data_IF_179099449913
#
_entry.id   IF_179099449913
#
_cell.length_a   1.000
_cell.length_b   1.000
_cell.length_c   1.000
_cell.angle_alpha   90.00
_cell.angle_beta   90.00
_cell.angle_gamma   90.00
#
_symmetry.space_group_name_H-M   'P 1'
#
loop_
_entity.id
_entity.type
_entity.pdbx_description
1 polymer ?
#
# COMPACT_ATOMS: atom_id res chain seq x y z
N UNK A 1 -22.85 0.29 0.92
CA UNK A 1 -24.22 0.13 1.06
C UNK A 1 -24.59 -0.87 1.41
N UNK A 2 -25.99 -1.33 2.37
CA UNK A 2 -26.33 -2.82 2.62
C UNK A 2 -26.46 -3.85 1.95
N UNK A 3 -26.17 -5.06 1.58
CA UNK A 3 -26.10 -5.73 0.64
C UNK A 3 -27.72 -6.91 0.74
N UNK A 4 -28.27 -6.88 0.40
CA UNK A 4 -29.10 -7.83 0.26
C UNK A 4 -28.85 -9.26 -0.23
N UNK A 5 -29.48 -10.35 1.06
CA UNK A 5 -28.97 -11.60 1.02
C UNK A 5 -30.23 -12.09 1.17
N UNK A 6 -30.84 -13.26 0.39
CA UNK A 6 -31.82 -14.16 0.45
C UNK A 6 -30.95 -15.67 1.08
N UNK A 7 -31.95 -15.97 1.92
CA UNK A 7 -31.60 -17.67 2.61
C UNK A 7 -32.07 -18.30 1.39
N UNK A 8 -31.71 -19.42 1.16
CA UNK A 8 -31.63 -20.38 0.22
C UNK A 8 -33.15 -21.65 1.15
N UNK A 9 -33.06 -21.57 2.27
CA UNK A 9 -33.72 -22.84 2.77
C UNK A 9 -35.13 -21.95 3.36
N UNK A 10 -34.50 -21.26 3.66
CA UNK A 10 -36.59 -20.17 4.28
C UNK A 10 -36.68 -18.57 3.47
N UNK A 11 -36.59 -18.71 2.31
CA UNK A 11 -36.29 -17.50 1.50
C UNK A 11 -36.60 -15.91 2.27
N UNK A 12 -36.46 -15.96 2.83
CA UNK A 12 -36.25 -14.70 4.50
C UNK A 12 -34.99 -14.10 3.08
N UNK A 13 -35.02 -12.53 3.08
CA UNK A 13 -34.07 -11.11 2.51
C UNK A 13 -33.82 -10.92 3.98
N UNK A 14 -32.65 -10.57 4.30
CA UNK A 14 -31.53 -9.73 5.38
C UNK A 14 -30.82 -9.02 4.83
N UNK A 15 -30.74 -7.51 5.40
CA UNK A 15 -30.03 -6.37 4.77
C UNK A 15 -28.36 -7.11 5.47
N UNK A 16 -27.42 -7.12 4.91
CA UNK A 16 -26.00 -7.55 5.41
C UNK A 16 -25.03 -6.40 5.10
N UNK A 17 -23.89 -6.47 6.43
CA UNK A 17 -23.05 -5.09 6.05
C UNK A 17 -22.10 -5.69 5.16
N UNK A 18 -21.02 -4.64 4.42
CA UNK A 18 -20.42 -4.74 3.28
C UNK A 18 -19.53 -5.55 3.74
N UNK A 19 -18.83 -5.53 4.93
CA UNK A 19 -17.85 -6.38 5.44
C UNK A 19 -18.42 -7.83 5.42
N UNK A 20 -19.55 -8.42 5.21
CA UNK A 20 -19.80 -10.01 5.01
C UNK A 20 -19.66 -10.27 3.69
N UNK A 21 -19.39 -9.18 2.96
CA UNK A 21 -19.44 -9.86 1.30
C UNK A 21 -18.47 -10.83 1.02
N UNK A 22 -18.75 -11.81 0.19
CA UNK A 22 -18.63 -13.05 0.21
C UNK A 22 -18.57 -14.16 1.17
N UNK A 23 -18.62 -13.61 2.40
CA UNK A 23 -18.59 -14.71 3.83
C UNK A 23 -19.76 -15.42 4.24
N UNK A 24 -20.36 -16.21 4.94
CA UNK A 24 -20.96 -17.23 5.09
C UNK A 24 -21.33 -16.86 6.55
N UNK A 25 -22.93 -16.59 6.85
CA UNK A 25 -23.40 -16.05 8.42
C UNK A 25 -24.43 -16.86 8.48
N UNK A 26 -25.07 -17.02 9.75
CA UNK A 26 -26.26 -18.18 10.19
C UNK A 26 -27.53 -17.58 9.54
N UNK A 27 -28.68 -18.14 8.92
CA UNK A 27 -29.78 -16.94 9.53
C UNK A 27 -30.37 -17.39 10.51
N UNK A 28 -30.74 -16.04 11.10
CA UNK A 28 -31.47 -15.61 11.71
C UNK A 28 -33.21 -16.58 12.12
N UNK A 29 -33.61 -16.70 11.17
CA UNK A 29 -35.09 -17.77 10.87
C UNK A 29 -34.77 -19.19 11.07
N UNK A 30 -33.76 -19.88 10.38
CA UNK A 30 -33.69 -21.11 9.87
C UNK A 30 -32.26 -22.15 10.84
N UNK A 31 -30.99 -21.07 11.25
CA UNK A 31 -30.19 -21.46 11.68
C UNK A 31 -29.18 -21.86 10.75
N UNK A 32 -29.56 -21.84 9.36
CA UNK A 32 -28.92 -22.93 8.11
C UNK A 32 -27.64 -21.57 7.87
N UNK A 33 -26.67 -21.99 7.23
CA UNK A 33 -25.34 -21.37 6.66
C UNK A 33 -26.33 -20.72 5.03
N UNK A 34 -25.92 -18.87 5.28
CA UNK A 34 -26.39 -18.29 4.51
C UNK A 34 -24.52 -17.45 3.41
N UNK A 35 -24.66 -17.71 2.54
CA UNK A 35 -23.45 -17.23 1.48
C UNK A 35 -23.68 -15.63 1.02
N UNK A 36 -23.58 -14.65 1.65
CA UNK A 36 -23.23 -13.51 1.20
C UNK A 36 -22.88 -13.36 -0.26
N UNK A 37 -23.94 -12.36 -0.86
CA UNK A 37 -23.20 -12.11 -2.30
C UNK A 37 -21.64 -11.47 -2.61
N UNK A 38 -20.60 -11.82 -3.15
CA UNK A 38 -19.24 -11.28 -3.43
C UNK A 38 -19.83 -9.91 -3.90
N UNK A 39 -19.10 -8.93 -3.33
CA UNK A 39 -18.95 -7.63 -4.36
C UNK A 39 -17.92 -7.84 -4.98
N UNK A 40 -18.64 -8.00 -6.36
CA UNK A 40 -17.94 -8.18 -7.75
C UNK A 40 -17.16 -6.46 -7.06
N UNK A 41 -15.69 -6.58 -6.82
CA UNK A 41 -14.81 -5.50 -6.79
C UNK A 41 -14.91 -4.53 -8.11
N UNK A 42 -15.99 -3.52 -8.25
CA UNK A 42 -15.16 -2.94 -9.61
C UNK A 42 -13.68 -2.51 -9.63
N UNK A 43 -13.34 -3.14 -10.27
CA UNK A 43 -11.78 -3.63 -10.85
C UNK A 43 -11.33 -2.30 -11.79
N UNK A 44 -12.59 -1.43 -11.92
CA UNK A 44 -12.42 -0.95 -12.82
C UNK A 44 -12.56 0.69 -12.25
N UNK A 45 -12.31 0.48 -11.02
CA UNK A 45 -12.25 2.09 -10.52
C UNK A 45 -10.98 2.73 -10.40
N UNK A 46 -9.93 2.31 -11.28
CA UNK A 46 -8.54 2.46 -11.46
C UNK A 46 -8.09 2.64 -13.06
N UNK A 47 -8.99 2.24 -13.70
CA UNK A 47 -9.07 2.82 -15.34
C UNK A 47 -9.93 3.88 -15.67
N UNK A 48 -10.60 4.51 -15.09
CA UNK A 48 -11.48 5.48 -15.98
C UNK A 48 -11.13 6.74 -14.66
N UNK A 49 -10.09 7.28 -14.16
CA UNK A 49 -9.79 8.15 -13.47
C UNK A 49 -9.32 8.98 -15.16
N UNK A 50 -10.10 9.01 -16.10
CA UNK A 50 -9.76 10.24 -16.74
C UNK A 50 -9.65 11.39 -16.46
N UNK A 51 -9.01 11.95 -15.76
CA UNK A 51 -9.31 13.69 -15.18
C UNK A 51 -9.10 14.65 -16.12
N UNK A 52 -10.17 14.62 -16.48
CA UNK A 52 -10.53 15.68 -17.40
C UNK A 52 -11.82 16.59 -16.66
N UNK A 53 -11.81 17.56 -15.67
CA UNK A 53 -12.75 18.56 -15.83
C UNK A 53 -14.55 18.56 -15.26
N UNK A 54 -14.67 18.72 -14.10
CA UNK A 54 -15.74 19.09 -13.64
C UNK A 54 -16.16 18.69 -12.30
N UNK A 55 -16.46 20.47 -11.96
CA UNK A 55 -16.78 20.77 -10.39
C UNK A 55 -17.97 19.94 -10.23
N UNK A 56 -18.22 19.70 -9.05
CA UNK A 56 -19.15 19.34 -7.66
C UNK A 56 -18.66 19.88 -6.48
N UNK A 57 -19.75 20.87 -5.76
CA UNK A 57 -20.80 20.77 -4.42
C UNK A 57 -20.23 20.00 -3.45
N UNK A 58 -20.13 20.15 -2.38
CA UNK A 58 -19.59 19.75 -1.21
C UNK A 58 -21.28 19.72 -0.42
N UNK A 59 -21.44 18.47 -0.53
CA UNK A 59 -23.26 17.86 0.45
C UNK A 59 -22.84 18.02 2.04
N UNK A 60 -23.22 18.75 3.08
CA UNK A 60 -22.60 18.79 4.29
C UNK A 60 -24.22 17.37 4.96
N UNK A 61 -23.00 16.28 5.77
CA UNK A 61 -23.91 15.76 6.29
C UNK A 61 -23.85 15.67 7.72
N UNK A 62 -24.36 15.38 8.42
CA UNK A 62 -24.20 15.44 10.04
C UNK A 62 -23.48 14.51 10.89
N UNK A 63 -23.02 14.36 11.76
CA UNK A 63 -22.13 13.22 12.71
C UNK A 63 -22.68 12.16 13.49
N UNK A 64 -22.50 11.19 13.14
CA UNK A 64 -22.95 10.12 13.56
C UNK A 64 -22.79 9.62 15.00
N UNK A 65 -23.24 9.41 15.84
CA UNK A 65 -23.19 9.31 17.35
C UNK A 65 -22.70 7.60 17.72
N UNK A 66 -21.72 7.23 18.17
CA UNK A 66 -21.01 5.84 18.07
C UNK A 66 -21.56 5.61 20.20
N UNK A 67 -22.43 4.66 19.95
CA UNK A 67 -22.59 3.96 21.70
C UNK A 67 -22.07 2.73 21.37
N UNK A 68 -20.94 2.56 22.66
CA UNK A 68 -20.51 1.55 23.09
C UNK A 68 -21.26 0.04 24.01
N UNK A 69 -21.14 -0.97 23.40
CA UNK A 69 -21.75 -2.24 23.55
C UNK A 69 -20.94 -3.10 24.11
N UNK A 70 -20.68 -3.76 25.57
CA UNK A 70 -19.81 -4.07 26.51
C UNK A 70 -20.43 -5.54 26.19
N UNK A 71 -19.54 -6.94 26.03
CA UNK A 71 -20.26 -7.82 26.13
C UNK A 71 -19.50 -9.24 26.64
N UNK A 72 -18.72 -9.29 27.57
CA UNK A 72 -19.06 -10.72 28.38
C UNK A 72 -18.83 -12.00 27.80
N UNK A 73 -17.68 -12.64 28.40
CA UNK A 73 -17.35 -13.84 28.66
C UNK A 73 -18.31 -14.77 28.89
N UNK A 74 -17.91 -16.23 28.13
CA UNK A 74 -18.36 -17.75 28.63
C UNK A 74 -17.04 -18.42 28.38
N UNK A 75 -16.26 -19.41 29.34
CA UNK A 75 -16.75 -20.16 30.10
C UNK A 75 -16.68 -21.85 29.40
N UNK A 76 -15.85 -22.41 29.33
CA UNK A 76 -15.35 -23.93 29.69
C UNK A 76 -16.26 -25.17 29.43
N UNK A 77 -16.03 -26.60 29.19
CA UNK A 77 -16.18 -27.54 29.46
C UNK A 77 -14.62 -28.14 28.69
N UNK A 78 -14.30 -29.03 29.53
CA UNK A 78 -13.80 -30.69 30.62
C UNK A 78 -14.64 -32.04 29.38
N UNK A 79 -13.78 -32.76 29.04
CA UNK A 79 -14.15 -34.26 29.31
C UNK A 79 -12.53 -35.10 28.84
N UNK A 80 -12.47 -35.54 29.48
CA UNK A 80 -12.11 -37.04 29.97
C UNK A 80 -11.38 -38.06 29.07
N UNK A 81 -10.36 -38.50 29.76
CA UNK A 81 -10.81 -39.43 30.58
C UNK A 81 -10.88 -40.94 30.20
N UNK A 82 -9.30 -41.47 30.30
CA UNK A 82 -9.35 -43.00 30.11
C UNK A 82 -9.57 -44.02 29.21
N UNK A 83 -8.40 -44.43 28.48
CA UNK A 83 -8.11 -45.71 28.01
C UNK A 83 -6.71 -45.96 27.64
N UNK A 84 -6.11 -46.84 28.50
CA UNK A 84 -4.78 -47.57 28.31
C UNK A 84 -5.19 -48.77 28.36
N UNK A 85 -4.72 -48.98 27.23
CA UNK A 85 -4.49 -50.72 26.48
C UNK A 85 -4.82 -50.89 25.27
N UNK A 86 -3.65 -51.03 24.45
CA UNK A 86 -3.50 -51.56 23.10
C UNK A 86 -1.97 -51.23 22.63
N UNK A 87 -1.25 -51.39 23.03
CA UNK A 87 0.28 -51.06 22.07
C UNK A 87 1.17 -52.50 22.07
N UNK A 88 1.13 -52.91 21.01
CA UNK A 88 2.48 -53.14 19.97
C UNK A 88 2.30 -53.63 19.03
N UNK A 89 1.21 -52.91 17.41
CA UNK A 89 1.55 -53.46 16.73
C UNK A 89 1.34 -52.41 16.02
N UNK A 90 0.25 -51.43 16.62
CA UNK A 90 0.06 -50.02 15.50
C UNK A 90 0.68 -48.62 15.98
N UNK A 91 2.06 -48.71 16.70
CA UNK A 91 3.21 -47.51 16.55
C UNK A 91 3.64 -47.14 15.52
N UNK A 92 3.71 -47.86 14.68
CA UNK A 92 4.47 -46.97 13.10
C UNK A 92 2.97 -46.27 12.33
N UNK A 93 1.99 -46.70 12.25
CA UNK A 93 1.00 -45.78 11.78
C UNK A 93 0.50 -44.68 12.58
N UNK A 94 0.61 -45.01 13.73
CA UNK A 94 -0.18 -43.49 14.20
C UNK A 94 0.84 -42.54 14.45
N UNK A 95 2.55 -43.14 14.34
CA UNK A 95 3.93 -41.77 14.64
C UNK A 95 3.34 -41.65 13.10
N UNK A 96 3.51 -41.96 11.92
CA UNK A 96 3.40 -41.72 11.19
C UNK A 96 2.27 -40.58 10.65
N UNK A 97 0.95 -41.00 11.20
CA UNK A 97 -0.05 -40.17 10.48
C UNK A 97 0.36 -38.66 11.23
N UNK A 98 0.77 -38.82 12.62
CA UNK A 98 1.11 -37.40 13.62
C UNK A 98 1.94 -36.72 13.11
N UNK A 99 2.85 -37.31 12.57
CA UNK A 99 4.45 -36.85 11.60
C UNK A 99 3.85 -36.06 10.58
N UNK A 100 3.14 -36.96 9.53
CA UNK A 100 1.89 -36.03 8.29
C UNK A 100 1.15 -34.66 8.86
N UNK A 101 0.74 -34.95 10.15
CA UNK A 101 -0.48 -33.88 10.45
C UNK A 101 0.93 -32.92 10.71
N UNK A 102 1.53 -32.80 11.69
CA UNK A 102 3.23 -32.04 12.04
C UNK A 102 3.26 -30.78 10.70
N UNK A 103 3.63 -32.09 10.05
CA UNK A 103 4.18 -31.36 8.95
C UNK A 103 3.69 -30.63 7.95
N UNK A 104 1.94 -31.24 7.60
CA UNK A 104 1.06 -30.28 7.25
C UNK A 104 0.66 -28.94 7.83
N UNK A 105 0.85 -29.39 9.53
CA UNK A 105 0.80 -27.94 9.97
C UNK A 105 1.74 -27.14 9.67
N UNK A 106 3.03 -27.57 9.70
CA UNK A 106 4.02 -26.55 10.11
C UNK A 106 4.18 -26.23 8.20
N UNK A 107 3.90 -26.53 6.90
CA UNK A 107 3.70 -26.48 5.46
C UNK A 107 2.63 -25.11 5.80
N UNK A 108 1.44 -25.28 6.09
CA UNK A 108 0.62 -24.64 6.50
C UNK A 108 0.87 -23.54 6.86
N UNK A 109 1.46 -23.37 8.15
CA UNK A 109 2.17 -21.89 9.25
C UNK A 109 3.20 -21.59 8.39
N UNK A 110 4.14 -22.21 7.77
CA UNK A 110 5.30 -21.19 7.22
C UNK A 110 4.78 -19.87 6.59
N UNK A 111 4.24 -20.19 5.42
CA UNK A 111 3.70 -19.02 5.07
C UNK A 111 3.51 -17.89 5.98
N UNK A 112 2.53 -18.23 6.87
CA UNK A 112 1.98 -17.58 8.09
C UNK A 112 3.04 -16.74 9.15
N UNK A 113 4.23 -17.70 8.79
CA UNK A 113 5.14 -17.35 9.84
C UNK A 113 6.57 -16.76 8.95
N UNK A 114 5.94 -16.26 7.40
CA UNK A 114 7.11 -15.96 6.56
C UNK A 114 6.42 -14.83 6.59
N UNK A 115 4.88 -14.52 6.83
CA UNK A 115 4.49 -12.77 6.87
C UNK A 115 4.93 -12.24 8.53
N UNK A 116 5.45 -12.69 9.28
CA UNK A 116 6.01 -12.04 10.23
C UNK A 116 7.17 -11.40 10.05
N UNK A 117 6.82 -10.49 9.44
CA UNK A 117 7.85 -8.77 9.28
C UNK A 117 9.14 -9.22 9.11
N UNK A 118 9.62 -9.75 8.22
CA UNK A 118 10.59 -9.89 7.47
C UNK A 118 11.40 -8.33 7.58
N UNK A 119 12.59 -8.24 8.47
CA UNK A 119 13.02 -7.03 8.76
C UNK A 119 13.40 -6.17 7.53
N UNK A 120 12.93 -5.01 7.22
CA UNK A 120 13.03 -4.01 5.74
C UNK A 120 13.99 -4.11 5.79
N UNK A 121 14.88 -4.88 4.87
CA UNK A 121 16.62 -5.15 4.22
C UNK A 121 16.33 -3.82 3.47
N UNK A 122 17.44 -3.02 3.82
CA UNK A 122 17.27 -1.42 2.99
C UNK A 122 18.41 -1.76 2.24
N UNK A 123 18.10 -1.43 0.96
CA UNK A 123 18.92 -1.73 0.12
C UNK A 123 19.62 -0.67 -0.54
N UNK A 124 20.92 -0.25 -1.30
CA UNK A 124 21.68 0.75 -1.90
C UNK A 124 20.44 0.50 -3.55
N UNK A 125 20.09 1.65 -4.17
CA UNK A 125 19.66 1.23 -5.49
C UNK A 125 20.04 2.94 -5.99
N UNK A 126 20.80 2.65 -6.95
CA UNK A 126 21.05 3.57 -8.26
C UNK A 126 19.97 3.47 -9.58
N UNK A 127 19.50 5.05 -9.76
CA UNK A 127 18.50 4.81 -10.81
C UNK A 127 19.47 4.19 -12.27
N UNK A 128 18.27 3.87 -13.19
CA UNK A 128 19.17 3.48 -14.24
C UNK A 128 20.29 4.39 -15.15
N UNK A 129 20.11 5.78 -14.87
CA UNK A 129 20.76 6.45 -15.63
C UNK A 129 21.93 6.81 -14.71
N UNK A 130 22.19 6.02 -13.57
CA UNK A 130 23.30 6.30 -12.72
C UNK A 130 23.83 7.58 -11.92
N UNK A 131 22.58 8.46 -11.51
CA UNK A 131 22.56 9.67 -11.72
C UNK A 131 22.35 9.58 -9.98
N UNK A 132 21.39 9.08 -9.60
CA UNK A 132 20.40 9.00 -8.44
C UNK A 132 21.06 7.51 -7.55
N UNK A 133 21.46 7.82 -6.58
CA UNK A 133 21.50 6.51 -5.27
C UNK A 133 20.86 6.70 -4.23
N UNK A 134 19.81 5.73 -3.74
CA UNK A 134 18.98 5.97 -2.19
C UNK A 134 19.12 4.71 -1.91
N UNK A 135 18.35 4.58 -0.56
CA UNK A 135 18.28 2.88 0.22
C UNK A 135 16.14 3.40 0.13
N UNK A 136 16.29 1.76 -0.73
CA UNK A 136 15.16 0.99 -1.08
C UNK A 136 14.65 0.22 0.53
N UNK A 137 13.73 -0.15 1.00
CA UNK A 137 13.27 -0.76 1.91
C UNK A 137 12.74 -2.03 1.23
N UNK A 138 13.58 -2.79 0.48
CA UNK A 138 13.71 -4.01 -0.18
C UNK A 138 13.65 -3.86 -1.95
N UNK A 139 13.52 -4.77 -2.75
CA UNK A 139 13.76 -4.54 -3.96
C UNK A 139 13.38 -4.00 -4.92
N UNK A 140 13.30 -3.12 -5.61
CA UNK A 140 13.23 -2.07 -6.28
C UNK A 140 12.35 -2.85 -7.34
N UNK A 141 10.97 -2.27 -8.27
CA UNK A 141 9.85 -2.63 -9.27
C UNK A 141 9.39 -1.33 -9.73
N UNK A 142 8.76 -1.59 -10.88
CA UNK A 142 8.36 -0.39 -11.52
C UNK A 142 7.14 -0.46 -11.20
N UNK A 143 6.79 0.44 -10.43
CA UNK A 143 5.58 1.12 -9.88
C UNK A 143 4.75 2.08 -10.78
N UNK A 144 3.39 1.69 -11.55
CA UNK A 144 2.64 2.79 -11.88
C UNK A 144 2.44 3.57 -11.43
N UNK A 145 2.86 5.12 -12.29
CA UNK A 145 2.14 6.37 -11.72
C UNK A 145 0.84 6.41 -12.41
N UNK A 146 -0.13 7.38 -11.88
CA UNK A 146 -0.90 8.02 -12.95
C UNK A 146 -0.48 9.15 -13.64
N UNK A 147 0.46 10.01 -13.16
CA UNK A 147 0.46 11.28 -13.81
C UNK A 147 1.70 11.33 -13.87
N UNK A 148 2.64 10.64 -14.78
CA UNK A 148 4.35 10.42 -15.66
C UNK A 148 4.20 11.03 -17.04
N UNK A 149 4.83 12.09 -17.39
CA UNK A 149 5.61 12.79 -18.37
C UNK A 149 5.51 11.69 -19.40
N UNK A 150 5.46 11.56 -20.41
CA UNK A 150 5.86 10.06 -21.62
C UNK A 150 7.49 10.31 -21.65
N UNK A 151 7.55 9.20 -21.46
CA UNK A 151 9.03 8.38 -20.90
C UNK A 151 9.56 8.19 -19.55
N UNK A 152 8.43 9.09 -19.03
CA UNK A 152 9.50 8.88 -17.35
C UNK A 152 9.08 7.46 -17.31
N UNK A 153 9.64 7.53 -16.11
CA UNK A 153 9.68 5.76 -15.39
C UNK A 153 10.21 5.62 -14.20
N UNK A 154 9.56 5.32 -13.20
CA UNK A 154 8.50 5.11 -11.89
C UNK A 154 9.28 3.73 -11.43
N UNK A 155 10.23 3.79 -10.56
CA UNK A 155 10.40 2.69 -9.72
C UNK A 155 10.79 2.42 -8.51
N UNK A 156 10.30 1.66 -7.63
CA UNK A 156 9.88 1.70 -6.17
C UNK A 156 9.70 0.82 -5.38
N UNK A 157 9.49 0.71 -4.14
CA UNK A 157 8.83 -0.56 -3.65
C UNK A 157 7.38 0.32 -2.74
N UNK A 158 6.69 -1.08 -3.11
CA UNK A 158 5.17 -0.80 -2.10
C UNK A 158 5.09 -1.87 -1.49
N UNK A 159 4.46 -1.40 -0.12
CA UNK A 159 4.13 -2.12 1.06
C UNK A 159 2.51 -2.13 1.00
N UNK A 160 2.25 -3.05 1.79
CA UNK A 160 0.47 -2.59 2.59
C UNK A 160 0.32 -1.56 3.60
N UNK A 161 1.53 -0.96 3.71
CA UNK A 161 1.46 0.55 4.38
C UNK A 161 2.03 1.63 3.69
N UNK A 162 3.10 1.57 3.36
CA UNK A 162 3.54 2.45 2.42
C UNK A 162 3.98 2.40 1.03
N UNK A 163 4.55 3.34 0.08
CA UNK A 163 5.37 2.98 -0.64
C UNK A 163 6.20 4.57 -0.65
N UNK A 164 7.87 3.86 -1.15
CA UNK A 164 8.77 4.36 -1.61
C UNK A 164 8.99 4.24 -2.78
N UNK A 165 8.86 5.60 -3.79
CA UNK A 165 9.32 5.12 -4.94
C UNK A 165 10.12 6.94 -5.58
N UNK A 166 10.93 6.44 -6.76
CA UNK A 166 11.02 7.33 -7.71
C UNK A 166 11.40 7.60 -8.73
N UNK A 167 10.65 8.75 -9.09
CA UNK A 167 10.26 8.78 -11.00
C UNK A 167 10.69 9.88 -11.68
N UNK A 168 11.52 9.53 -12.11
CA UNK A 168 12.72 9.89 -13.35
C UNK A 168 11.99 10.36 -14.70
N UNK A 169 12.08 11.72 -15.01
CA UNK A 169 11.10 12.13 -15.99
C UNK A 169 12.43 13.24 -17.06
N UNK A 170 11.63 12.64 -18.29
CA UNK A 170 12.97 13.44 -19.23
C UNK A 170 12.53 15.01 -19.09
N UNK A 171 13.69 15.81 -19.08
CA UNK A 171 13.57 16.89 -19.53
C UNK A 171 12.64 17.39 -21.32
N UNK A 172 11.89 17.74 -21.11
CA UNK A 172 11.35 17.96 -22.69
C UNK A 172 12.41 19.45 -23.27
N UNK A 173 13.04 19.27 -24.58
CA UNK A 173 14.06 19.72 -25.25
C UNK A 173 13.89 20.98 -25.37
N UNK A 174 12.35 21.84 -25.09
CA UNK A 174 11.87 22.99 -25.14
C UNK A 174 12.26 24.13 -23.92
N UNK A 175 12.35 23.39 -22.83
CA UNK A 175 12.78 23.71 -21.46
C UNK A 175 13.99 23.29 -21.04
N UNK A 176 15.08 22.68 -21.77
CA UNK A 176 16.24 22.83 -21.46
C UNK A 176 17.47 24.10 -20.97
N UNK A 177 17.18 25.05 -21.89
CA UNK A 177 18.10 26.21 -21.83
C UNK A 177 17.40 27.06 -20.63
N UNK A 178 15.95 26.88 -20.03
CA UNK A 178 15.87 27.49 -19.02
C UNK A 178 16.48 27.43 -17.96
N UNK A 179 17.00 28.44 -17.22
CA UNK A 179 17.84 28.41 -16.31
C UNK A 179 17.33 27.60 -15.04
N UNK A 180 18.08 26.67 -14.03
CA UNK A 180 17.61 25.99 -13.08
C UNK A 180 16.55 26.88 -12.21
N UNK A 181 17.14 27.92 -11.48
CA UNK A 181 16.04 28.60 -10.83
C UNK A 181 14.42 28.71 -11.56
N UNK A 182 14.77 28.91 -12.52
CA UNK A 182 13.60 29.38 -13.19
C UNK A 182 12.26 28.38 -13.63
N UNK A 183 13.05 26.83 -13.63
CA UNK A 183 12.84 25.66 -13.57
C UNK A 183 11.78 25.21 -12.28
N UNK A 184 12.56 25.20 -11.01
CA UNK A 184 12.23 25.34 -10.07
C UNK A 184 10.92 26.37 -9.67
N UNK A 185 10.89 27.36 -9.47
CA UNK A 185 10.04 28.32 -9.54
C UNK A 185 8.40 27.67 -10.66
N UNK A 186 8.77 27.49 -11.64
CA UNK A 186 7.90 27.09 -12.51
C UNK A 186 7.44 25.80 -12.12
N UNK A 187 8.14 24.92 -11.86
CA UNK A 187 8.03 23.33 -10.62
C UNK A 187 6.99 23.65 -9.76
N UNK A 188 7.47 24.44 -8.76
CA UNK A 188 7.06 24.49 -7.85
C UNK A 188 5.45 25.79 -7.87
N UNK A 189 5.27 26.43 -8.79
CA UNK A 189 3.90 27.01 -9.23
C UNK A 189 3.04 25.73 -9.90
N UNK A 190 3.56 24.88 -10.87
CA UNK A 190 2.69 23.89 -11.22
C UNK A 190 1.88 22.95 -10.26
N UNK A 191 3.12 22.47 -9.17
CA UNK A 191 2.71 21.63 -8.46
C UNK A 191 1.78 22.59 -7.09
N UNK A 192 1.93 23.96 -6.97
CA UNK A 192 1.16 24.63 -6.36
C UNK A 192 -0.69 24.58 -6.34
N UNK A 193 -0.76 24.42 -7.74
CA UNK A 193 -2.25 24.27 -8.60
C UNK A 193 -2.66 23.13 -8.78
N UNK A 194 -1.83 21.51 -8.28
CA UNK A 194 -2.40 20.31 -8.60
C UNK A 194 -3.33 20.22 -7.17
N UNK A 195 -4.54 20.03 -7.27
CA UNK A 195 -5.70 19.09 -5.86
C UNK A 195 -4.54 18.30 -4.67
N UNK A 196 -5.24 19.18 -4.02
CA UNK A 196 -4.85 17.95 -2.62
C UNK A 196 -3.40 18.19 -2.00
N UNK A 197 -2.58 19.42 -2.81
CA UNK A 197 -0.83 19.25 -2.28
C UNK A 197 -1.25 21.10 -1.34
N UNK A 198 -0.04 20.51 -0.39
CA UNK A 198 -0.22 21.36 0.40
C UNK A 198 1.72 21.58 1.17
N UNK A 199 2.14 22.44 1.48
CA UNK A 199 3.75 22.46 2.17
C UNK A 199 4.45 22.72 0.91
N UNK A 200 3.92 23.17 -0.35
CA UNK A 200 5.08 23.24 -1.29
C UNK A 200 6.12 24.54 -0.26
N UNK A 201 7.61 23.86 -0.58
CA UNK A 201 8.62 24.93 -0.63
C UNK A 201 9.73 24.46 -1.03
N UNK A 202 10.94 25.47 -0.99
CA UNK A 202 12.24 25.00 -1.17
C UNK A 202 12.65 24.13 -0.66
N UNK A 203 13.46 23.32 -1.37
CA UNK A 203 14.56 22.89 -0.26
C UNK A 203 15.82 22.49 -1.18
N UNK A 204 17.01 22.17 -0.52
CA UNK A 204 18.12 21.28 -1.08
C UNK A 204 18.32 19.81 -0.87
N UNK A 205 18.49 19.45 -1.80
CA UNK A 205 18.46 17.94 -2.04
C UNK A 205 20.23 17.49 -2.60
N UNK A 206 21.38 16.69 -1.62
CA UNK A 206 22.26 16.48 -1.88
C UNK A 206 22.86 17.90 -3.03
N UNK A 207 22.81 19.15 -2.63
CA UNK A 207 23.27 19.81 -3.25
C UNK A 207 22.56 20.68 -3.63
N UNK A 208 22.10 20.19 -4.77
CA UNK A 208 20.84 20.73 -6.31
C UNK A 208 19.86 21.40 -5.41
N UNK A 209 19.38 22.73 -5.77
CA UNK A 209 17.87 23.09 -5.34
C UNK A 209 16.46 22.14 -6.15
N UNK A 210 15.78 22.39 -5.49
CA UNK A 210 14.46 21.41 -5.50
C UNK A 210 13.29 22.10 -4.24
N UNK A 211 12.15 21.01 -5.01
CA UNK A 211 10.88 21.42 -4.58
C UNK A 211 10.80 20.32 -3.38
N UNK A 212 10.37 20.89 -2.24
CA UNK A 212 9.03 20.01 -1.44
C UNK A 212 7.75 20.26 -1.37
N UNK A 213 6.92 19.22 -1.78
CA UNK A 213 5.31 19.29 -1.16
C UNK A 213 5.14 17.78 -0.74
N UNK A 214 3.74 18.70 -0.09
CA UNK A 214 3.11 17.17 0.39
C UNK A 214 1.67 17.08 -0.42
N UNK A 215 1.30 15.84 -0.57
CA UNK A 215 -0.05 15.31 -1.16
C UNK A 215 -0.98 14.81 -0.34
N UNK A 216 -2.04 14.66 0.03
CA UNK A 216 -3.48 14.18 0.12
C UNK A 216 -4.60 13.60 -0.54
N UNK A 217 -4.67 12.62 -1.03
CA UNK A 217 -6.02 12.15 -1.74
C UNK A 217 -6.38 10.98 -1.60
N UNK A 218 -7.66 11.71 -0.61
CA UNK A 218 -8.42 10.67 0.55
C UNK A 218 -7.39 9.89 1.77
N UNK A 219 -7.28 8.70 1.69
CA UNK A 219 -6.59 8.07 3.03
C UNK A 219 -5.22 8.48 2.70
N UNK A 220 -4.46 8.63 1.59
CA UNK A 220 -3.32 8.57 1.13
C UNK A 220 -2.40 9.29 1.27
N UNK A 221 -1.82 9.96 2.21
CA UNK A 221 -0.50 11.00 2.56
C UNK A 221 0.54 11.07 1.74
N UNK A 222 1.41 11.66 1.14
CA UNK A 222 2.54 11.73 0.47
C UNK A 222 3.32 12.93 0.42
N UNK A 223 4.90 12.49 0.83
CA UNK A 223 5.66 13.61 1.08
C UNK A 223 6.38 13.26 0.02
N UNK A 224 6.79 14.21 -0.94
CA UNK A 224 7.31 14.24 -1.66
C UNK A 224 8.33 15.24 -2.13
N UNK A 225 9.83 15.30 -3.15
CA UNK A 225 10.85 15.63 -2.99
C UNK A 225 11.20 16.12 -4.23
N UNK A 226 11.00 17.31 -5.33
CA UNK A 226 11.50 16.98 -6.65
C UNK A 226 12.57 17.94 -7.28
N UNK A 227 13.76 17.28 -7.69
CA UNK A 227 14.95 18.23 -7.93
C UNK A 227 15.56 17.99 -9.75
N UNK A 228 15.83 18.80 -10.17
CA UNK A 228 17.07 18.78 -11.58
C UNK A 228 18.28 18.10 -11.33
N UNK A 229 18.30 16.77 -12.49
CA UNK A 229 20.17 16.47 -12.37
C UNK A 229 20.27 16.34 -13.83
N UNK A 230 21.19 16.70 -14.36
CA UNK A 230 21.19 16.47 -15.87
C UNK A 230 20.00 16.91 -16.58
N UNK A 231 19.64 16.11 -17.82
CA UNK A 231 18.38 16.35 -18.27
C UNK A 231 17.35 15.50 -17.72
N UNK A 232 17.51 15.32 -16.91
CA UNK A 232 15.91 14.60 -15.88
C UNK A 232 15.54 15.08 -14.44
N UNK A 233 14.40 15.71 -14.19
CA UNK A 233 13.37 15.75 -13.13
C UNK A 233 13.88 14.54 -12.44
N UNK A 234 13.91 13.96 -10.97
CA UNK A 234 13.67 13.06 -10.37
C UNK A 234 13.12 13.59 -9.20
N UNK A 235 11.84 12.82 -9.09
CA UNK A 235 10.75 12.93 -7.85
C UNK A 235 10.97 11.87 -6.87
N UNK A 236 11.77 12.17 -5.55
CA UNK A 236 11.42 11.18 -4.63
C UNK A 236 10.10 11.09 -3.75
N UNK A 237 9.18 10.19 -3.75
CA UNK A 237 7.92 10.28 -2.95
C UNK A 237 7.80 8.42 -1.74
N UNK A 238 7.86 9.26 -0.84
CA UNK A 238 6.93 8.91 0.24
C UNK A 238 5.83 8.71 0.89
N UNK A 239 5.00 7.98 0.08
CA UNK A 239 3.63 7.33 0.44
C UNK A 239 3.26 6.84 1.33
N UNK A 240 2.07 6.87 2.16
CA UNK A 240 1.84 5.75 3.37
C UNK A 240 0.05 6.43 3.60
N UNK A 241 -0.57 4.90 4.48
CA UNK A 241 -2.03 4.94 4.82
C UNK A 241 -2.01 5.23 6.38
N UNK A 242 -2.71 6.04 7.22
CA UNK A 242 -2.72 6.52 8.12
C UNK A 242 -1.46 7.09 9.01
N UNK A 243 -0.86 6.80 10.27
CA UNK A 243 0.41 7.52 10.97
C UNK A 243 1.84 6.91 10.25
N UNK A 244 2.12 8.34 9.55
CA UNK A 244 3.64 8.48 9.12
C UNK A 244 4.58 7.11 9.67
N UNK A 245 5.62 6.26 9.08
CA UNK A 245 6.54 5.78 9.54
C UNK A 245 8.02 7.23 9.18
N UNK A 246 7.91 7.67 10.21
CA UNK A 246 9.09 8.90 9.86
C UNK A 246 10.16 7.92 10.05
N UNK A 247 10.68 7.31 11.30
CA UNK A 247 12.07 6.49 10.29
C UNK A 247 12.62 5.69 8.99
N UNK A 248 11.44 5.19 8.31
CA UNK A 248 11.37 4.59 7.41
C UNK A 248 11.46 6.15 6.13
N UNK A 249 10.47 7.16 6.01
CA UNK A 249 10.67 8.35 5.70
C UNK A 249 11.90 9.29 5.54
N UNK A 250 12.29 9.47 6.81
CA UNK A 250 13.50 10.28 7.16
C UNK A 250 15.04 9.43 6.38
N UNK A 251 14.74 7.70 6.65
CA UNK A 251 15.74 7.39 6.32
C UNK A 251 15.89 7.13 4.56
N UNK A 252 14.94 7.17 3.78
CA UNK A 252 14.52 7.29 2.38
C UNK A 252 15.43 8.31 2.16
N UNK A 253 14.97 9.84 2.75
CA UNK A 253 14.77 11.24 2.22
C UNK A 253 16.51 11.61 1.97
N UNK A 254 16.59 11.00 3.75
CA UNK A 254 18.62 11.49 3.84
C UNK A 254 19.44 10.67 3.12
N UNK A 255 18.85 9.13 2.44
CA UNK A 255 19.84 8.38 1.93
C UNK A 255 19.92 9.05 0.54
N UNK A 256 19.09 10.00 -0.34
CA UNK A 256 19.49 10.48 -1.46
C UNK A 256 20.81 10.98 -2.05
N UNK A 257 21.75 10.79 -2.75
CA UNK A 257 22.73 10.89 -2.99
C UNK A 257 22.85 11.53 -4.81
N UNK A 258 23.21 12.33 -5.40
CA UNK A 258 23.36 12.68 -6.51
C UNK A 258 24.88 12.51 -6.97
N UNK A 259 25.16 11.63 -7.91
CA UNK A 259 26.57 11.04 -8.02
C UNK A 259 26.44 12.42 -9.53
N UNK A 260 27.48 12.98 -9.34
CA UNK A 260 27.83 13.78 -10.63
C UNK A 260 28.35 12.84 -11.76
N UNK A 261 27.49 12.83 -12.53
CA UNK A 261 27.47 12.37 -12.93
C UNK A 261 29.31 12.87 -14.11
N UNK A 262 30.35 11.95 -14.05
CA UNK A 262 31.57 12.42 -14.13
C UNK A 262 31.52 12.65 -16.09
N UNK A 263 31.72 13.89 -16.63
CA UNK A 263 31.22 14.31 -17.66
C UNK A 263 32.37 13.83 -18.17
N UNK A 264 33.14 12.84 -18.19
CA UNK A 264 33.87 12.35 -18.89
C UNK A 264 33.34 11.40 -19.88
N UNK A 265 32.80 12.37 -20.99
CA UNK A 265 32.90 11.40 -22.14
C UNK A 265 34.52 11.51 -22.85
N UNK A 266 35.34 10.90 -23.08
CA UNK A 266 36.34 10.91 -23.50
C UNK A 266 36.03 10.72 -24.97
#
# INVERSE_FOLDING_TARGET
MPLKATCSSCGKTFGVPDRFAGKRFKCKNCGEPVQAPELEADDDLFDDMDFGGGETVQEDLPPKSQKSGKSKKSKKSKKGGGSRIAVIAGASVAGFFALMVAVGVIVKLAPLLASMATPLSWQEYTTPDGVVTLQMPGAVKTVKVGMAAPGAQSLGVETRRFACVVVIEPIPAQVRDIPEAEMIDALSSAIGMTPGVSNVGGLTVAGKQGVQFDRVVGELHSEARAFKSGNNFYTVTFAYKGSPNTSVRDKLFNSVRVNESSGAMP
#
